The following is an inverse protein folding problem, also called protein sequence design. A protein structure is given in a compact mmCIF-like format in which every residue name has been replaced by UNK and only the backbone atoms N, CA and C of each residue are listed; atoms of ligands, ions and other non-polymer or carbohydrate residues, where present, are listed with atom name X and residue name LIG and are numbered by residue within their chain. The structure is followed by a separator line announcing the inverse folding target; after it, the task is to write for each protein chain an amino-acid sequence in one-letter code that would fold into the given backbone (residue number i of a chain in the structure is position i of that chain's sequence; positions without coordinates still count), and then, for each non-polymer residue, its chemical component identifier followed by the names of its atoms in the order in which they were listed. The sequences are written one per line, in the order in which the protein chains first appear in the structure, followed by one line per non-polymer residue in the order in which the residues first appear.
data_IF_087503233616
#
_entry.id   IF_087503233616
#
_cell.length_a   1.000
_cell.length_b   1.000
_cell.length_c   1.000
_cell.angle_alpha   90.00
_cell.angle_beta   90.00
_cell.angle_gamma   90.00
#
_symmetry.space_group_name_H-M   'P 1'
#
loop_
_entity.id
_entity.type
_entity.pdbx_description
1 polymer ?
#
# COMPACT_ATOMS: atom_id res chain seq x y z
N UNK A 1 17.07 0.56 -3.85
CA UNK A 1 16.50 1.58 -3.84
C UNK A 1 15.58 2.35 -2.64
N UNK A 2 15.34 3.31 -2.49
CA UNK A 2 13.86 3.83 -2.19
C UNK A 2 12.60 3.35 -2.94
N UNK A 3 12.11 3.21 -2.31
CA UNK A 3 10.69 2.76 -3.55
C UNK A 3 9.97 4.33 -3.58
N UNK A 4 9.90 5.08 -2.67
CA UNK A 4 9.47 6.70 -2.54
C UNK A 4 9.93 7.43 -3.90
N UNK A 5 9.60 8.26 -4.52
CA UNK A 5 10.20 9.13 -5.08
C UNK A 5 11.03 10.76 -4.60
N UNK A 6 11.83 11.24 -4.85
CA UNK A 6 12.55 12.00 -3.83
C UNK A 6 11.76 13.64 -3.83
N UNK A 7 11.13 13.96 -4.69
CA UNK A 7 10.10 14.64 -5.30
C UNK A 7 8.91 14.12 -4.86
N UNK A 8 7.98 14.86 -3.79
CA UNK A 8 6.65 14.29 -3.28
C UNK A 8 5.72 14.91 -4.03
N UNK A 9 4.72 13.98 -3.85
CA UNK A 9 3.44 14.36 -4.83
C UNK A 9 2.65 15.16 -4.18
N UNK A 10 2.44 16.37 -3.88
CA UNK A 10 1.24 17.57 -2.73
C UNK A 10 -0.19 16.20 -2.44
N UNK A 11 -0.67 15.42 -3.82
CA UNK A 11 -1.95 14.91 -3.83
C UNK A 11 -1.28 13.28 -3.34
N UNK A 12 -0.80 12.86 -2.90
CA UNK A 12 0.13 11.90 -1.58
C UNK A 12 0.17 12.29 -0.98
N UNK A 13 0.48 13.62 0.13
CA UNK A 13 0.26 14.04 1.12
C UNK A 13 -0.90 14.54 1.96
N UNK A 14 -1.38 14.16 3.33
CA UNK A 14 -2.66 14.58 3.54
C UNK A 14 -2.52 15.93 4.11
N UNK A 15 -3.62 16.86 3.95
CA UNK A 15 -4.04 17.78 4.16
C UNK A 15 -3.77 18.45 5.54
N UNK A 16 -3.54 17.58 7.00
CA UNK A 16 -3.07 17.38 8.49
C UNK A 16 -1.41 17.63 8.13
N UNK A 17 -0.81 17.33 6.91
CA UNK A 17 0.79 17.25 6.49
C UNK A 17 0.93 19.03 5.25
N UNK A 18 -0.05 19.12 4.82
CA UNK A 18 0.59 20.07 4.16
C UNK A 18 0.11 19.77 2.89
N UNK A 19 -0.13 18.67 2.51
CA UNK A 19 -0.71 18.26 0.88
C UNK A 19 -2.33 18.44 0.59
N UNK A 20 -2.61 17.59 -0.21
CA UNK A 20 -4.30 18.20 -0.87
C UNK A 20 -4.64 16.55 -0.55
N UNK A 21 -4.50 15.44 0.02
CA UNK A 21 -5.19 14.20 -0.09
C UNK A 21 -5.94 14.53 1.50
N UNK A 22 -7.04 14.31 0.89
CA UNK A 22 -8.42 14.04 2.08
C UNK A 22 -8.22 12.34 2.95
N UNK A 23 -8.70 12.26 4.15
CA UNK A 23 -8.36 10.92 4.75
C UNK A 23 -8.97 10.44 4.19
N UNK A 24 -10.41 10.35 3.53
CA UNK A 24 -11.29 9.59 2.69
C UNK A 24 -10.98 9.14 1.67
N UNK A 25 -10.33 9.94 0.84
CA UNK A 25 -9.04 9.96 0.18
C UNK A 25 -7.85 8.46 0.28
N UNK A 26 -7.40 9.17 1.62
CA UNK A 26 -5.74 8.50 2.07
C UNK A 26 -6.64 6.80 2.14
N UNK A 27 -8.00 6.70 2.67
CA UNK A 27 -8.62 5.47 3.05
C UNK A 27 -8.97 4.42 1.35
N UNK A 28 -9.23 4.93 0.67
CA UNK A 28 -9.54 4.68 -0.72
C UNK A 28 -8.55 3.95 -1.19
N UNK A 29 -7.36 4.98 -1.28
CA UNK A 29 -5.67 4.22 -1.44
C UNK A 29 -5.40 3.05 -1.12
N UNK A 30 -6.03 3.18 0.23
CA UNK A 30 -5.63 1.96 1.12
C UNK A 30 -6.23 0.89 0.84
N UNK A 31 -7.39 0.45 -0.11
CA UNK A 31 -8.41 -0.33 -0.14
C UNK A 31 -8.22 -0.78 -1.70
N UNK A 32 -7.61 0.21 -2.16
CA UNK A 32 -7.13 -0.59 -3.61
C UNK A 32 -5.75 -1.29 -3.54
N UNK A 33 -4.64 -0.88 -2.92
CA UNK A 33 -3.71 -1.17 -2.33
C UNK A 33 -3.75 -2.70 -1.90
N UNK A 34 -4.54 -2.51 -0.81
CA UNK A 34 -5.35 -4.20 -0.43
C UNK A 34 -5.32 -5.23 -1.49
N UNK A 35 -6.28 -4.47 -2.22
CA UNK A 35 -7.09 -5.36 -3.16
C UNK A 35 -5.66 -5.83 -4.37
N UNK A 36 -4.95 -4.98 -4.84
CA UNK A 36 -4.05 -5.39 -5.75
C UNK A 36 -2.78 -6.27 -4.78
N UNK A 37 -2.60 -5.90 -3.24
CA UNK A 37 -1.39 -6.97 -2.75
C UNK A 37 -2.40 -8.72 -2.87
N UNK A 38 -4.00 -8.54 -2.39
CA UNK A 38 -4.90 -9.77 -2.71
C UNK A 38 -4.25 -10.44 -3.58
N UNK A 39 -4.45 -9.95 -5.02
CA UNK A 39 -4.62 -10.67 -6.21
C UNK A 39 -3.04 -11.19 -6.41
N UNK A 40 -1.71 -11.06 -5.84
CA UNK A 40 -0.71 -11.47 -5.74
C UNK A 40 -0.47 -12.63 -4.56
N UNK A 41 -1.28 -12.40 -3.57
CA UNK A 41 -0.62 -13.05 -2.18
C UNK A 41 -0.50 -14.86 -2.13
N UNK A 42 -1.42 -15.18 -3.60
CA UNK A 42 -1.45 -16.70 -3.64
C UNK A 42 -0.05 -17.32 -3.99
N UNK A 43 1.10 -16.09 -4.69
CA UNK A 43 2.35 -16.19 -4.83
C UNK A 43 3.15 -16.56 -4.21
N UNK A 44 2.80 -16.04 -3.15
CA UNK A 44 3.26 -16.16 -1.55
C UNK A 44 3.10 -17.82 -1.14
N UNK A 45 2.15 -18.13 -0.74
CA UNK A 45 1.21 -18.82 -0.18
C UNK A 45 1.42 -20.11 -0.43
N UNK A 46 1.81 -20.61 -1.67
CA UNK A 46 2.43 -21.65 -2.49
C UNK A 46 3.99 -21.81 -1.90
N UNK A 47 4.73 -21.30 -1.58
CA UNK A 47 5.60 -21.64 -1.50
C UNK A 47 5.96 -21.07 0.61
N UNK A 48 4.96 -20.69 1.07
CA UNK A 48 5.17 -20.46 2.56
C UNK A 48 3.61 -20.52 2.78
N UNK A 49 3.00 -21.87 2.96
CA UNK A 49 1.60 -21.69 3.31
C UNK A 49 1.42 -21.27 4.80
N UNK A 50 2.26 -21.87 5.89
CA UNK A 50 2.36 -22.13 6.96
C UNK A 50 2.60 -20.48 7.45
N UNK A 51 2.91 -19.33 6.91
CA UNK A 51 3.45 -18.17 7.30
C UNK A 51 2.51 -17.17 7.12
N UNK A 52 1.88 -16.84 8.01
CA UNK A 52 0.45 -15.26 7.77
C UNK A 52 1.49 -14.14 7.59
N UNK A 53 2.56 -14.17 7.80
CA UNK A 53 2.85 -12.52 7.80
C UNK A 53 2.33 -11.80 7.09
N UNK A 54 2.02 -11.97 5.71
CA UNK A 54 1.53 -11.15 4.65
C UNK A 54 0.10 -11.28 4.95
N UNK A 55 -0.84 -12.29 5.12
CA UNK A 55 -1.87 -11.91 5.59
C UNK A 55 -2.04 -11.48 6.36
N UNK A 56 -1.43 -11.32 7.54
CA UNK A 56 -1.59 -10.60 8.48
C UNK A 56 -1.47 -8.95 8.76
N UNK A 57 -0.56 -8.54 7.64
CA UNK A 57 -0.45 -7.78 7.08
C UNK A 57 -1.84 -6.58 6.18
N UNK A 58 -2.07 -7.22 5.82
CA UNK A 58 -3.89 -6.84 4.64
C UNK A 58 -4.50 -6.92 5.68
N UNK A 59 -5.02 -7.50 6.83
CA UNK A 59 -5.93 -7.30 7.76
C UNK A 59 -5.82 -6.29 8.71
N UNK A 60 -4.64 -6.71 9.19
CA UNK A 60 -4.18 -5.08 9.88
C UNK A 60 -4.02 -3.75 8.76
N UNK A 61 -4.00 -3.75 7.51
CA UNK A 61 -4.18 -2.83 6.62
C UNK A 61 -6.10 -2.17 6.29
N UNK A 62 -6.52 -3.71 6.74
CA UNK A 62 -8.18 -3.12 6.68
C UNK A 62 -8.76 -2.86 7.87
N UNK A 63 -8.00 -3.34 9.29
CA UNK A 63 -8.27 -2.55 10.50
C UNK A 63 -7.77 -1.32 10.62
N UNK A 64 -6.90 -0.40 9.64
CA UNK A 64 -6.46 1.04 9.37
C UNK A 64 -7.49 1.46 9.04
N UNK A 65 -8.01 0.70 7.99
CA UNK A 65 -8.66 1.50 6.89
C UNK A 65 -10.15 1.85 7.76
N UNK A 66 -10.70 0.70 8.90
CA UNK A 66 -11.90 0.64 9.46
C UNK A 66 -11.69 1.48 10.92
N UNK A 67 -10.42 2.24 10.73
CA UNK A 67 -9.97 3.28 11.82
C UNK A 67 -9.77 2.38 13.34
N UNK A 68 -10.10 1.15 13.36
CA UNK A 68 -9.96 0.06 14.34
C UNK A 68 -8.06 0.28 14.92
N UNK A 69 -7.17 0.06 13.88
CA UNK A 69 -5.32 -0.05 13.97
C UNK A 69 -5.00 1.15 14.03
N UNK A 70 -3.85 1.56 14.75
CA UNK A 70 -3.46 2.57 14.79
C UNK A 70 -2.45 2.66 13.29
N UNK A 71 -2.17 3.89 12.73
CA UNK A 71 -0.76 4.02 12.01
C UNK A 71 0.27 3.35 12.15
N UNK A 72 0.86 3.29 13.61
CA UNK A 72 1.94 2.70 13.88
C UNK A 72 2.27 1.16 13.79
N UNK A 73 0.93 0.99 14.04
CA UNK A 73 1.21 -0.83 13.88
C UNK A 73 1.00 -1.32 12.43
N UNK A 74 0.06 -0.66 11.79
CA UNK A 74 -0.20 -1.05 10.32
C UNK A 74 1.51 -0.34 9.79
N UNK A 75 2.01 0.02 9.79
CA UNK A 75 3.56 0.22 9.66
C UNK A 75 4.58 -0.49 10.14
N UNK A 76 4.55 -0.98 11.44
CA UNK A 76 5.28 -2.51 11.95
C UNK A 76 5.13 -3.52 11.58
N UNK A 77 3.46 -3.67 10.97
CA UNK A 77 3.95 -5.06 10.59
C UNK A 77 3.82 -5.22 8.42
N UNK A 78 3.82 -3.85 8.25
CA UNK A 78 4.48 -3.92 6.80
C UNK A 78 6.12 -4.11 6.80
N UNK A 79 6.77 -4.03 7.77
CA UNK A 79 8.41 -4.23 7.89
C UNK A 79 8.51 -5.95 8.25
N UNK A 80 7.36 -6.34 8.71
CA UNK A 80 7.18 -7.82 8.90
C UNK A 80 6.42 -8.77 7.63
N UNK A 81 6.17 -8.19 6.92
CA UNK A 81 5.51 -8.62 5.87
C UNK A 81 6.66 -9.20 4.76
N UNK A 82 7.58 -7.25 4.41
CA UNK A 82 8.72 -7.75 3.91
C UNK A 82 10.08 -8.23 4.50
N UNK A 83 9.92 -8.64 5.66
CA UNK A 83 10.70 -9.89 6.04
C UNK A 83 10.07 -11.27 6.21
N UNK A 84 9.12 -11.48 5.12
CA UNK A 84 8.70 -12.63 4.93
C UNK A 84 8.83 -13.38 4.04
N UNK A 85 9.00 -12.08 3.06
CA UNK A 85 9.53 -12.38 1.49
C UNK A 85 11.55 -12.61 1.23
N UNK A 86 11.51 -12.38 2.12
CA UNK A 86 13.27 -12.38 2.36
C UNK A 86 13.64 -13.99 1.74
N UNK A 87 14.45 -14.07 1.08
CA UNK A 87 15.34 -15.12 0.36
C UNK A 87 14.22 -16.15 -0.17
N UNK A 88 13.14 -15.81 -0.44
CA UNK A 88 11.97 -16.49 -1.46
C UNK A 88 12.68 -16.30 -2.95
N UNK A 89 11.81 -16.91 -3.55
CA UNK A 89 11.58 -16.43 -5.17
C UNK A 89 11.11 -15.64 -5.49
N UNK A 90 11.14 -15.05 -6.67
CA UNK A 90 11.09 -13.36 -6.99
C UNK A 90 9.52 -13.53 -6.40
N UNK A 91 8.34 -14.60 -7.11
CA UNK A 91 7.11 -14.39 -7.47
C UNK A 91 6.63 -13.79 -5.99
N UNK A 92 7.21 -14.77 -4.91
CA UNK A 92 6.51 -14.80 -3.59
C UNK A 92 7.23 -13.68 -2.67
N UNK A 93 8.63 -13.17 -2.89
CA UNK A 93 9.21 -11.63 -2.99
C UNK A 93 8.35 -11.11 -2.79
N UNK A 94 7.91 -10.36 -4.05
CA UNK A 94 7.10 -9.64 -4.68
C UNK A 94 5.53 -9.58 -3.94
N UNK A 95 4.63 -10.61 -3.58
CA UNK A 95 3.74 -10.67 -3.13
C UNK A 95 3.98 -9.94 -1.21
N UNK A 96 5.07 -10.29 -1.26
CA UNK A 96 4.96 -10.29 0.40
C UNK A 96 5.43 -8.92 0.31
N UNK A 97 6.09 -8.13 -0.60
CA UNK A 97 6.55 -7.36 -0.89
C UNK A 97 5.09 -5.98 -0.81
N UNK A 98 4.61 -6.75 -1.67
CA UNK A 98 2.96 -5.74 -2.38
C UNK A 98 2.40 -5.67 -0.91
N UNK A 99 1.92 -6.68 -0.07
CA UNK A 99 1.28 -7.11 1.30
C UNK A 99 1.82 -6.12 1.80
N UNK A 100 3.34 -5.96 2.53
CA UNK A 100 3.90 -4.75 3.23
C UNK A 100 3.62 -3.29 3.22
N UNK A 101 3.22 -3.24 1.48
CA UNK A 101 3.44 -1.81 0.97
C UNK A 101 1.80 -1.37 1.15
N UNK A 102 0.89 -2.18 0.94
CA UNK A 102 -0.91 -2.05 1.32
C UNK A 102 -0.64 -1.67 2.56
N UNK A 103 -0.22 -2.42 3.35
CA UNK A 103 0.08 -1.86 5.65
C UNK A 103 0.55 -0.56 5.35
N UNK A 104 1.98 -0.19 4.31
CA UNK A 104 2.95 0.72 4.84
C UNK A 104 2.09 2.26 3.96
N UNK A 105 0.40 2.28 3.46
CA UNK A 105 0.10 3.40 3.06
C UNK A 105 -0.91 4.52 3.94
N UNK A 106 -1.10 3.20 5.02
CA UNK A 106 -1.52 4.29 6.81
C UNK A 106 -0.15 5.28 6.95
N UNK A 107 0.85 4.50 6.81
CA UNK A 107 1.64 5.90 6.87
C UNK A 107 1.86 6.42 6.03
N UNK A 108 1.92 6.31 4.65
CA UNK A 108 2.19 7.71 3.85
C UNK A 108 1.41 7.10 2.13
N UNK A 109 0.38 7.64 1.87
CA UNK A 109 -0.16 7.36 0.66
C UNK A 109 0.49 7.22 -0.76
N UNK A 110 1.72 7.28 -0.64
CA UNK A 110 2.84 7.24 -1.85
C UNK A 110 3.31 5.83 -1.90
N UNK A 111 2.78 4.87 -0.49
CA UNK A 111 2.92 3.40 -0.85
C UNK A 111 2.07 2.96 -1.15
N UNK A 112 1.46 3.24 -2.20
CA UNK A 112 -0.21 2.83 -3.12
C UNK A 112 0.19 2.29 -4.51
N UNK A 113 1.31 2.67 -4.63
CA UNK A 113 2.04 2.55 -6.33
C UNK A 113 3.34 1.74 -5.93
N UNK A 114 3.66 0.90 -5.40
CA UNK A 114 5.20 0.08 -5.18
C UNK A 114 5.45 -0.35 -6.81
N UNK A 115 5.24 0.20 -7.53
CA UNK A 115 6.33 -0.32 -8.85
C UNK A 115 5.75 0.57 -10.18
N UNK A 116 4.28 0.67 -10.35
CA UNK A 116 3.38 1.35 -10.84
C UNK A 116 3.15 2.59 -11.70
N UNK A 117 3.75 3.34 -12.39
CA UNK A 117 4.03 5.26 -12.53
C UNK A 117 3.03 5.10 -13.54
N UNK A 118 1.99 5.07 -14.17
CA UNK A 118 1.07 5.84 -15.33
C UNK A 118 0.69 7.28 -14.83
N UNK A 119 0.84 8.37 -15.06
CA UNK A 119 -0.01 9.33 -14.44
C UNK A 119 -1.50 9.45 -15.10
N UNK A 120 -2.53 9.06 -14.10
CA UNK A 120 -4.04 9.33 -14.60
C UNK A 120 -4.42 10.94 -14.84
N UNK A 121 -4.14 11.14 -16.42
CA UNK A 121 -4.29 12.35 -17.47
C UNK A 121 -6.06 12.49 -16.46
N UNK A 122 -6.62 13.32 -15.68
CA UNK A 122 -7.88 13.41 -15.92
C UNK A 122 -8.45 14.26 -16.68
N UNK A 123 -9.20 13.94 -17.29
CA UNK A 123 -9.28 14.56 -18.93
C UNK A 123 -9.94 16.27 -18.01
N UNK A 124 -9.65 17.21 -18.90
CA UNK A 124 -9.76 18.43 -18.34
C UNK A 124 -11.66 18.58 -18.71
N UNK A 125 -11.97 18.71 -17.50
CA UNK A 125 -13.37 18.51 -16.72
C UNK A 125 -14.08 20.72 -18.07
N UNK A 126 -13.48 21.20 -19.00
CA UNK A 126 -13.82 22.32 -19.58
C UNK A 126 -15.21 22.38 -20.22
N UNK A 127 -15.80 23.16 -19.82
CA UNK A 127 -17.67 23.37 -19.99
C UNK A 127 -17.51 23.98 -21.24
N UNK A 128 -17.88 22.95 -21.98
CA UNK A 128 -18.39 23.39 -23.03
C UNK A 128 -19.58 24.84 -23.35
N UNK A 129 -19.26 25.83 -24.36
CA UNK A 129 -20.14 26.83 -24.15
C UNK A 129 -21.03 26.90 -25.66
#
# INVERSE_FOLDING_TARGET
MPILPTVRDPRLITVRRGGTLTDAHHQLLAVWAVACAEHVLPLFERERPDDPRPRDALDVARGWIRGEVPMREAHRTAFVANAAGKDLPDPARFAALAAGQAAAVAHVAAHDLAGGRQPLTAPDASPAT
#
